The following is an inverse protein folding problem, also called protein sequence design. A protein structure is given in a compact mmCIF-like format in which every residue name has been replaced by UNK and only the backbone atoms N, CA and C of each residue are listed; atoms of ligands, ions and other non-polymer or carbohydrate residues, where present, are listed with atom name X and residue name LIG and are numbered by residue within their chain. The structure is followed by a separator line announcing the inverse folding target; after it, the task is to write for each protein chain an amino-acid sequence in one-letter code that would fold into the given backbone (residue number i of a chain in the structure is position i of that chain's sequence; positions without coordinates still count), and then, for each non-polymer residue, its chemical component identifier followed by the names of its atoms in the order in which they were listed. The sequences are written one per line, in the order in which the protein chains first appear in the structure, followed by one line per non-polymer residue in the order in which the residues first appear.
data_IF_475916874897
#
_entry.id   IF_475916874897
#
_cell.length_a   1.000
_cell.length_b   1.000
_cell.length_c   1.000
_cell.angle_alpha   90.00
_cell.angle_beta   90.00
_cell.angle_gamma   90.00
#
_symmetry.space_group_name_H-M   'P 1'
#
loop_
_entity.id
_entity.type
_entity.pdbx_description
1 polymer ?
#
# COMPACT_ATOMS: atom_id res chain seq x y z
N UNK A 1 14.07 60.16 5.42
CA UNK A 1 14.10 58.93 4.81
C UNK A 1 13.71 57.70 5.39
N UNK A 2 12.63 57.13 5.48
CA UNK A 2 12.07 56.11 5.56
C UNK A 2 13.02 55.06 5.59
N UNK A 3 12.61 53.98 6.96
CA UNK A 3 11.41 53.61 7.74
C UNK A 3 11.38 52.50 7.45
N UNK A 4 12.52 51.00 7.90
CA UNK A 4 11.47 49.86 7.80
C UNK A 4 12.03 49.07 9.04
N UNK A 5 11.66 48.94 9.81
CA UNK A 5 11.67 48.27 11.31
C UNK A 5 10.76 47.12 10.57
N UNK A 6 11.85 45.96 11.20
CA UNK A 6 11.14 44.15 10.79
C UNK A 6 9.87 44.40 12.20
N UNK A 7 8.81 44.05 11.63
CA UNK A 7 8.01 43.80 12.81
C UNK A 7 8.66 42.47 13.70
N UNK A 8 8.77 42.94 15.23
CA UNK A 8 9.05 41.60 15.92
C UNK A 8 7.96 40.25 15.66
N UNK A 9 8.62 38.91 15.08
CA UNK A 9 8.12 37.66 15.02
C UNK A 9 7.05 37.58 16.40
N UNK A 10 5.68 37.50 16.35
CA UNK A 10 5.11 37.28 17.35
C UNK A 10 4.92 35.65 17.88
N UNK A 11 5.14 34.66 19.43
CA UNK A 11 5.08 33.24 19.28
C UNK A 11 4.12 32.92 19.63
N UNK A 12 2.52 33.67 19.76
CA UNK A 12 1.52 32.73 20.00
C UNK A 12 1.06 32.49 18.91
N UNK A 13 1.20 33.13 17.50
CA UNK A 13 0.83 33.07 16.38
C UNK A 13 1.02 31.11 15.81
N UNK A 14 1.84 30.29 16.56
CA UNK A 14 2.19 28.89 15.94
C UNK A 14 0.62 28.29 15.83
N UNK A 15 0.06 28.50 14.92
CA UNK A 15 -0.87 27.71 14.36
C UNK A 15 -0.68 26.55 13.39
N UNK A 16 -0.35 25.07 14.24
CA UNK A 16 -0.01 23.92 13.94
C UNK A 16 -0.05 23.67 12.42
N UNK A 17 1.02 24.10 11.03
CA UNK A 17 1.19 23.86 10.12
C UNK A 17 1.68 22.86 9.24
N UNK A 18 0.29 22.23 9.92
CA UNK A 18 0.67 20.12 9.00
C UNK A 18 0.96 20.63 7.80
N UNK A 19 0.28 21.80 6.63
CA UNK A 19 0.62 22.23 5.54
C UNK A 19 2.21 22.22 5.17
N UNK A 20 2.81 22.78 5.80
CA UNK A 20 3.93 23.04 5.57
C UNK A 20 5.22 21.90 5.57
N UNK A 21 4.28 20.97 6.75
CA UNK A 21 5.28 19.64 6.25
C UNK A 21 4.83 18.76 5.34
N UNK A 22 3.78 18.79 5.09
CA UNK A 22 2.84 18.10 3.13
C UNK A 22 3.67 18.88 2.44
N UNK A 23 4.16 20.06 2.53
CA UNK A 23 4.67 20.99 1.31
C UNK A 23 6.14 19.90 1.11
N UNK A 24 6.70 19.54 2.30
CA UNK A 24 7.73 18.76 2.03
C UNK A 24 8.08 17.82 1.98
N UNK A 25 6.78 16.72 1.84
CA UNK A 25 6.86 15.65 1.32
C UNK A 25 6.62 15.22 0.12
N UNK A 26 7.51 13.77 -0.42
CA UNK A 26 7.42 13.55 -1.75
C UNK A 26 6.74 13.72 -2.70
N UNK A 27 5.14 13.36 -1.63
CA UNK A 27 3.78 13.45 -2.32
C UNK A 27 3.62 14.78 -3.12
N UNK A 28 3.99 14.66 -4.27
CA UNK A 28 3.88 15.89 -5.42
C UNK A 28 1.89 15.94 -5.64
N UNK A 29 1.12 14.74 -5.54
CA UNK A 29 -0.34 15.08 -5.26
C UNK A 29 -0.78 16.05 -4.39
N UNK A 30 0.02 16.12 -3.14
CA UNK A 30 -0.59 16.98 -2.03
C UNK A 30 0.06 18.64 -1.80
N UNK A 31 1.09 18.27 -2.88
CA UNK A 31 1.57 20.17 -3.09
C UNK A 31 0.40 20.75 -4.04
N UNK A 32 0.19 20.25 -5.27
CA UNK A 32 -0.65 20.46 -6.21
C UNK A 32 -2.32 20.78 -5.66
N UNK A 33 -2.91 19.78 -4.99
CA UNK A 33 -4.43 19.55 -3.87
C UNK A 33 -3.68 20.91 -3.22
N UNK A 34 -3.03 21.82 -2.26
CA UNK A 34 -2.41 22.56 -1.40
C UNK A 34 -2.64 24.20 -2.17
N UNK A 35 -1.81 24.01 -3.73
CA UNK A 35 -1.87 25.43 -4.72
C UNK A 35 -3.00 25.10 -5.62
N UNK A 36 -3.89 24.67 -5.81
CA UNK A 36 -4.88 25.04 -6.21
C UNK A 36 -5.80 25.63 -5.57
N UNK A 37 -6.37 27.21 -5.94
CA UNK A 37 -7.35 28.07 -5.48
C UNK A 37 -8.89 27.25 -5.80
N UNK A 38 -9.22 27.15 -6.79
CA UNK A 38 -10.15 26.36 -7.18
C UNK A 38 -11.05 25.36 -5.94
N UNK A 39 -12.03 25.80 -5.51
CA UNK A 39 -12.61 24.70 -4.53
C UNK A 39 -13.26 23.30 -5.06
N UNK A 40 -13.48 23.48 -6.13
CA UNK A 40 -14.21 21.97 -7.37
C UNK A 40 -13.26 21.19 -7.47
N UNK A 41 -12.15 21.84 -8.07
CA UNK A 41 -10.64 21.26 -8.57
C UNK A 41 -10.39 20.29 -7.57
N UNK A 42 -9.95 21.55 -6.40
CA UNK A 42 -9.24 20.76 -4.90
C UNK A 42 -9.96 19.36 -5.02
N UNK A 43 -11.20 19.77 -4.47
CA UNK A 43 -12.29 18.55 -3.98
C UNK A 43 -12.17 17.54 -4.80
N UNK A 44 -12.22 17.43 -6.51
CA UNK A 44 -11.97 16.38 -7.25
C UNK A 44 -10.57 15.69 -7.51
N UNK A 45 -9.43 16.67 -7.36
CA UNK A 45 -8.00 16.27 -6.99
C UNK A 45 -8.08 15.53 -5.45
N UNK A 46 -8.40 15.93 -4.69
CA UNK A 46 -8.68 14.92 -3.20
C UNK A 46 -9.14 13.89 -2.95
N UNK A 47 -10.38 13.58 -3.89
CA UNK A 47 -11.31 12.29 -4.01
C UNK A 47 -10.65 11.15 -4.92
N UNK A 48 -10.02 11.36 -6.10
CA UNK A 48 -9.45 10.48 -6.60
C UNK A 48 -8.02 10.41 -5.93
N UNK A 49 -7.25 10.86 -4.99
CA UNK A 49 -6.04 10.68 -4.29
C UNK A 49 -6.47 9.63 -2.89
N UNK A 50 -7.81 9.81 -2.64
CA UNK A 50 -8.24 9.04 -1.78
C UNK A 50 -9.01 7.63 -1.99
N UNK A 51 -9.49 7.54 -3.53
CA UNK A 51 -9.66 6.50 -4.06
C UNK A 51 -8.71 5.70 -4.54
N UNK A 52 -7.53 6.27 -5.21
CA UNK A 52 -6.05 5.68 -5.26
C UNK A 52 -5.67 4.98 -4.19
N UNK A 53 -5.52 5.54 -2.77
CA UNK A 53 -5.06 5.07 -1.46
C UNK A 53 -5.62 3.78 -1.16
N UNK A 54 -6.81 3.96 -1.49
CA UNK A 54 -7.99 3.03 -0.81
C UNK A 54 -7.66 1.66 -1.63
N UNK A 55 -7.74 1.89 -2.70
CA UNK A 55 -7.37 0.73 -3.80
C UNK A 55 -6.05 0.29 -3.61
N UNK A 56 -4.88 0.77 -3.69
CA UNK A 56 -3.32 0.51 -3.46
C UNK A 56 -3.35 -0.44 -1.55
N UNK A 57 -4.57 0.15 -0.57
CA UNK A 57 -4.09 -0.78 0.36
C UNK A 57 -4.74 -1.71 0.29
N UNK A 58 -6.08 -1.98 -0.29
CA UNK A 58 -6.59 -2.96 -0.57
C UNK A 58 -5.88 -4.16 -1.22
N UNK A 59 -5.45 -3.79 -2.15
CA UNK A 59 -4.59 -4.70 -2.81
C UNK A 59 -3.20 -5.20 -2.40
N UNK A 60 -2.87 -4.08 -1.19
CA UNK A 60 -1.25 -4.66 -0.42
C UNK A 60 -2.49 -4.99 0.41
N UNK A 61 -3.36 -5.72 1.07
CA UNK A 61 -3.67 -6.24 2.45
C UNK A 61 -3.71 -7.82 1.71
N UNK A 62 -4.69 -7.84 0.64
CA UNK A 62 -5.24 -8.77 -0.01
C UNK A 62 -3.53 -9.29 -0.35
N UNK A 63 -2.34 -9.20 -0.90
CA UNK A 63 -1.60 -9.37 -1.01
C UNK A 63 -0.85 -9.98 0.21
N UNK A 64 -0.54 -8.93 1.28
CA UNK A 64 0.11 -9.48 2.30
C UNK A 64 -0.61 -10.75 3.22
N UNK A 65 -2.10 -10.76 2.95
CA UNK A 65 -3.26 -12.47 3.37
C UNK A 65 -2.53 -13.50 2.58
N UNK A 66 -2.65 -13.33 1.08
CA UNK A 66 -2.35 -14.03 0.48
C UNK A 66 -0.36 -14.70 1.06
N UNK A 67 0.65 -13.69 0.91
CA UNK A 67 1.90 -13.59 1.62
C UNK A 67 1.82 -14.64 2.72
N UNK A 68 1.43 -14.71 3.77
CA UNK A 68 1.22 -15.17 5.38
C UNK A 68 0.54 -16.37 5.11
N UNK A 69 -0.61 -16.68 4.09
CA UNK A 69 -0.98 -18.16 4.29
C UNK A 69 -0.01 -19.64 3.80
N UNK A 70 1.35 -18.79 3.36
CA UNK A 70 2.37 -19.74 2.78
C UNK A 70 1.53 -20.65 2.13
N UNK A 71 0.69 -20.43 0.83
CA UNK A 71 -0.05 -21.01 0.01
C UNK A 71 1.73 -22.15 -0.78
N UNK A 72 1.64 -23.22 -0.51
CA UNK A 72 2.28 -24.52 -1.22
C UNK A 72 2.10 -24.87 -2.89
N UNK A 73 3.14 -24.30 -3.37
CA UNK A 73 2.84 -24.46 -4.70
C UNK A 73 3.12 -25.61 -5.05
N UNK A 74 2.09 -26.75 -5.25
CA UNK A 74 2.55 -28.31 -5.51
C UNK A 74 2.56 -27.98 -7.18
N UNK A 75 4.05 -28.26 -7.72
CA UNK A 75 3.83 -28.51 -8.88
C UNK A 75 3.65 -30.00 -9.33
N UNK A 76 2.66 -30.38 -10.05
CA UNK A 76 2.92 -32.19 -10.42
C UNK A 76 3.08 -32.24 -11.77
N UNK A 77 4.30 -32.73 -12.05
CA UNK A 77 4.56 -33.57 -12.90
C UNK A 77 5.06 -34.52 -13.32
N UNK A 78 3.82 -35.15 -14.19
CA UNK A 78 4.04 -36.80 -14.68
C UNK A 78 4.99 -37.20 -15.77
N UNK A 79 6.21 -37.44 -14.70
CA UNK A 79 7.55 -38.27 -15.63
C UNK A 79 6.92 -39.95 -15.66
N UNK A 80 6.82 -40.48 -17.07
CA UNK A 80 6.85 -41.82 -16.92
C UNK A 80 8.15 -42.11 -17.24
N UNK A 81 8.69 -42.81 -16.62
CA UNK A 81 10.01 -43.53 -16.38
C UNK A 81 10.02 -44.97 -16.94
N UNK A 82 10.87 -45.26 -17.58
CA UNK A 82 11.31 -46.62 -18.39
C UNK A 82 11.27 -47.72 -17.59
N UNK A 83 11.76 -47.51 -15.84
CA UNK A 83 11.76 -48.71 -15.22
C UNK A 83 11.10 -47.98 -13.97
N UNK A 84 10.37 -48.49 -13.32
CA UNK A 84 9.44 -48.13 -11.57
C UNK A 84 9.43 -49.34 -10.59
N UNK A 85 9.88 -48.77 -9.87
CA UNK A 85 9.90 -49.97 -8.51
C UNK A 85 8.51 -50.54 -8.03
N UNK A 86 8.97 -51.98 -8.06
CA UNK A 86 8.03 -52.47 -8.02
C UNK A 86 7.13 -52.28 -5.93
N UNK A 87 5.92 -51.73 -6.15
CA UNK A 87 5.92 -51.58 -4.67
C UNK A 87 5.27 -52.27 -3.58
N UNK A 88 5.70 -52.29 -2.17
CA UNK A 88 4.82 -53.23 -1.58
C UNK A 88 3.60 -53.92 -1.52
N UNK A 89 3.45 -54.68 -1.57
CA UNK A 89 1.74 -55.62 -1.81
C UNK A 89 1.78 -56.07 -0.32
N UNK A 90 0.39 -55.30 0.14
CA UNK A 90 0.48 -55.94 1.92
C UNK A 90 -1.09 -56.23 1.43
N UNK A 91 -1.11 -57.70 2.04
CA UNK A 91 -2.48 -58.61 1.90
C UNK A 91 -2.97 -58.72 3.68
N UNK A 92 -4.64 -58.28 3.27
CA UNK A 92 -5.29 -58.55 4.63
C UNK A 92 -6.44 -59.48 4.84
N UNK A 93 -6.18 -60.44 5.58
CA UNK A 93 -7.54 -61.59 5.50
C UNK A 93 -8.53 -60.52 6.33
N UNK A 94 -9.84 -61.01 6.20
CA UNK A 94 -10.89 -60.31 6.84
C UNK A 94 -11.46 -61.04 7.70
N UNK A 95 -10.73 -62.19 8.40
CA UNK A 95 -11.22 -62.65 9.51
C UNK A 95 -10.42 -61.81 10.70
N UNK A 96 -11.24 -61.16 11.22
CA UNK A 96 -10.84 -60.31 12.63
C UNK A 96 -9.94 -60.91 13.94
#
# INVERSE_FOLDING_TARGET
MEGQLRPPQEPWRQRRSSVSMLKESSLTAVTNIVSTEDYSRKIFKTIVLITCLTGFLYQAITFFTYYFEYPTIVDIDIEKPMMTEMPGFTFCDNNG
#
